data_IF_763973526278
#
_entry.id   IF_763973526278
#
_cell.length_a   1.000
_cell.length_b   1.000
_cell.length_c   1.000
_cell.angle_alpha   90.00
_cell.angle_beta   90.00
_cell.angle_gamma   90.00
#
_symmetry.space_group_name_H-M   'P 1'
#
loop_
_entity.id
_entity.type
_entity.pdbx_description
1 polymer ?
#
# COMPACT_ATOMS: atom_id res chain seq x y z
N UNK A 1 -2.54 -52.43 24.61
CA UNK A 1 -1.46 -51.75 24.66
C UNK A 1 -1.99 -50.36 23.73
N UNK A 2 -1.86 -49.29 24.80
CA UNK A 2 -2.58 -48.41 25.34
C UNK A 2 -2.63 -47.29 23.66
N UNK A 3 -3.79 -47.29 22.83
CA UNK A 3 -3.83 -46.05 22.17
C UNK A 3 -2.79 -44.61 22.25
N UNK A 4 -2.84 -44.32 23.58
CA UNK A 4 -2.58 -43.04 24.01
C UNK A 4 -0.70 -43.04 23.98
N UNK A 5 -0.33 -44.06 24.27
CA UNK A 5 0.98 -44.76 24.32
C UNK A 5 1.55 -44.77 22.27
N UNK A 6 0.53 -44.81 21.90
CA UNK A 6 1.21 -44.79 20.32
C UNK A 6 0.92 -43.22 19.98
N UNK A 7 -0.02 -42.70 20.34
CA UNK A 7 -0.05 -41.26 19.79
C UNK A 7 0.70 -40.68 20.53
N UNK A 8 1.32 -40.62 21.65
CA UNK A 8 2.57 -39.53 22.82
C UNK A 8 3.90 -40.10 21.90
N UNK A 9 4.48 -41.44 21.15
CA UNK A 9 5.29 -41.48 20.49
C UNK A 9 5.47 -41.09 18.96
N UNK A 10 4.24 -40.86 18.43
CA UNK A 10 4.55 -40.09 16.62
C UNK A 10 4.28 -38.82 17.21
N UNK A 11 3.91 -38.17 18.53
CA UNK A 11 3.88 -36.58 18.65
C UNK A 11 5.76 -36.15 19.03
N UNK A 12 6.47 -37.62 19.81
CA UNK A 12 7.67 -37.01 20.34
C UNK A 12 8.53 -37.27 18.98
N UNK A 13 8.43 -38.38 17.66
CA UNK A 13 9.15 -38.71 16.89
C UNK A 13 8.58 -37.19 15.69
N UNK A 14 7.51 -36.68 15.95
CA UNK A 14 7.55 -35.50 14.84
C UNK A 14 8.26 -34.39 15.48
N UNK A 15 7.96 -34.15 17.04
CA UNK A 15 8.97 -32.87 17.38
C UNK A 15 10.71 -33.20 17.21
N UNK A 16 11.41 -34.53 17.76
CA UNK A 16 12.15 -34.86 17.05
C UNK A 16 13.17 -34.39 15.25
N UNK A 17 11.94 -34.68 14.54
CA UNK A 17 12.28 -34.56 13.26
C UNK A 17 12.21 -33.44 13.03
N UNK A 18 11.28 -32.01 13.69
CA UNK A 18 11.17 -30.93 13.43
C UNK A 18 12.16 -30.31 14.01
N UNK A 19 12.92 -30.89 15.22
CA UNK A 19 13.54 -30.63 15.99
C UNK A 19 15.30 -30.58 14.79
N UNK A 20 15.13 -31.70 14.17
CA UNK A 20 16.05 -32.16 13.71
C UNK A 20 16.33 -31.06 11.86
N UNK A 21 14.83 -30.63 11.38
CA UNK A 21 14.49 -30.02 10.67
C UNK A 21 14.99 -28.06 10.84
N UNK A 22 14.75 -28.03 11.95
CA UNK A 22 15.57 -26.72 12.47
C UNK A 22 16.73 -26.79 12.87
N UNK A 23 17.68 -27.93 12.99
CA UNK A 23 19.06 -27.69 13.04
C UNK A 23 19.40 -27.81 11.61
N UNK A 24 19.04 -28.53 10.70
CA UNK A 24 19.35 -28.60 9.34
C UNK A 24 19.78 -27.21 8.57
N UNK A 25 18.70 -26.07 9.04
CA UNK A 25 18.72 -24.91 8.67
C UNK A 25 19.86 -24.02 9.43
N UNK A 26 20.85 -24.32 9.94
CA UNK A 26 21.99 -23.32 10.81
C UNK A 26 23.48 -24.09 10.16
N UNK A 27 23.17 -24.88 9.30
CA UNK A 27 24.89 -25.07 8.58
C UNK A 27 25.62 -23.70 8.24
N UNK A 28 25.93 -23.14 9.47
CA UNK A 28 26.96 -21.87 8.49
C UNK A 28 27.34 -21.81 7.24
N UNK A 29 26.82 -21.14 6.51
CA UNK A 29 27.55 -19.82 5.75
C UNK A 29 29.15 -19.80 5.88
N UNK A 30 29.56 -20.20 5.94
CA UNK A 30 31.15 -19.71 6.28
C UNK A 30 31.61 -19.01 5.31
N UNK A 31 31.13 -17.83 4.58
CA UNK A 31 31.86 -16.50 3.98
C UNK A 31 32.96 -16.86 3.75
N UNK A 32 34.15 -16.55 2.73
CA UNK A 32 35.18 -16.51 2.63
C UNK A 32 35.64 -15.54 2.78
N UNK A 33 37.14 -14.94 3.66
CA UNK A 33 37.29 -14.25 4.31
C UNK A 33 37.72 -13.33 3.33
N UNK A 34 36.93 -11.72 2.82
CA UNK A 34 37.45 -10.95 1.75
C UNK A 34 38.60 -10.09 2.19
N UNK A 35 40.06 -10.36 1.33
CA UNK A 35 40.87 -9.70 1.23
C UNK A 35 40.44 -8.03 1.58
N UNK A 36 40.56 -7.05 2.58
CA UNK A 36 40.09 -5.99 2.41
C UNK A 36 40.74 -5.17 1.53
N UNK A 37 39.59 -4.74 0.35
CA UNK A 37 39.41 -3.83 -0.57
C UNK A 37 40.29 -2.71 0.20
N UNK A 38 40.98 -1.84 0.13
CA UNK A 38 41.86 -0.66 0.00
C UNK A 38 40.69 0.32 -0.30
N UNK A 39 39.50 0.27 -0.19
CA UNK A 39 38.42 1.65 -0.52
C UNK A 39 39.69 3.02 -0.65
N UNK A 40 39.60 4.18 -1.76
CA UNK A 40 39.91 4.89 -1.86
C UNK A 40 39.50 5.91 -0.46
N UNK A 41 39.91 7.13 -0.02
CA UNK A 41 39.36 7.87 1.27
C UNK A 41 37.83 8.53 0.77
N UNK A 42 37.16 7.82 1.83
CA UNK A 42 35.45 8.87 1.76
C UNK A 42 35.80 9.82 1.00
N UNK A 43 35.02 10.19 0.04
CA UNK A 43 34.94 11.88 -0.54
C UNK A 43 34.33 12.44 0.13
N UNK A 44 34.72 13.78 0.26
CA UNK A 44 34.14 15.00 1.42
C UNK A 44 32.73 14.92 1.23
N UNK A 45 32.24 14.98 2.64
CA UNK A 45 30.69 14.82 3.01
C UNK A 45 30.07 16.03 2.92
N UNK A 46 31.01 17.09 2.16
CA UNK A 46 29.85 18.52 1.49
C UNK A 46 29.52 18.76 0.26
N UNK A 47 28.97 17.67 -0.76
CA UNK A 47 28.98 17.94 -1.97
C UNK A 47 27.50 18.80 -1.40
N UNK A 48 27.30 19.84 -1.93
CA UNK A 48 26.64 21.17 -1.62
C UNK A 48 25.20 20.43 -2.35
N UNK A 49 24.07 19.92 -1.39
CA UNK A 49 22.62 19.50 -1.75
C UNK A 49 22.18 20.18 -2.62
N UNK A 50 22.00 19.33 -3.78
CA UNK A 50 21.46 20.35 -5.62
C UNK A 50 20.00 21.14 -5.19
N UNK A 51 20.12 22.33 -5.11
CA UNK A 51 18.58 22.73 -4.85
C UNK A 51 17.74 22.14 -6.13
N UNK A 52 16.51 21.72 -5.65
CA UNK A 52 15.86 21.09 -6.73
C UNK A 52 15.71 22.20 -7.72
N UNK A 53 15.23 21.48 -8.93
CA UNK A 53 15.48 22.35 -10.03
C UNK A 53 14.63 23.35 -9.91
N UNK A 54 14.54 25.01 -10.51
CA UNK A 54 13.70 25.69 -10.65
C UNK A 54 12.47 25.13 -11.66
N UNK A 55 11.34 26.13 -11.82
CA UNK A 55 10.22 25.79 -13.00
C UNK A 55 10.87 25.64 -14.27
N UNK A 56 11.95 26.65 -14.52
CA UNK A 56 12.75 26.84 -15.64
C UNK A 56 13.48 25.46 -16.47
N UNK A 57 14.06 25.01 -14.94
CA UNK A 57 15.30 24.39 -15.35
C UNK A 57 14.51 23.07 -15.59
N UNK A 58 13.13 22.69 -14.67
CA UNK A 58 12.30 21.36 -15.17
C UNK A 58 12.26 21.52 -16.45
N UNK A 59 11.19 22.74 -17.19
CA UNK A 59 10.74 22.86 -18.25
C UNK A 59 11.69 22.27 -19.28
N UNK A 60 12.98 22.39 -19.17
CA UNK A 60 14.37 22.80 -19.92
C UNK A 60 14.79 21.15 -19.87
N UNK A 61 14.77 20.84 -19.15
CA UNK A 61 14.95 18.93 -18.61
C UNK A 61 13.53 17.97 -19.74
N UNK A 62 12.19 18.47 -19.31
CA UNK A 62 11.22 17.70 -20.24
C UNK A 62 11.02 18.26 -21.40
N UNK A 63 11.99 19.29 -21.97
CA UNK A 63 11.71 19.55 -23.41
C UNK A 63 12.55 18.61 -23.78
N UNK A 64 14.06 18.40 -23.38
CA UNK A 64 14.88 17.31 -23.83
C UNK A 64 14.96 15.90 -23.49
N UNK A 65 13.87 14.88 -23.29
CA UNK A 65 13.72 14.02 -22.79
C UNK A 65 12.63 13.09 -23.76
N UNK A 66 12.68 12.43 -24.22
CA UNK A 66 11.56 11.23 -24.61
C UNK A 66 10.54 10.82 -23.38
N UNK A 67 9.46 10.93 -23.81
CA UNK A 67 8.75 10.78 -23.36
C UNK A 67 7.28 9.51 -24.23
N UNK A 68 7.41 8.57 -23.44
CA UNK A 68 6.07 7.33 -23.87
C UNK A 68 5.30 6.74 -23.07
N UNK A 69 3.90 6.44 -23.91
CA UNK A 69 3.15 6.62 -22.96
C UNK A 69 2.67 5.14 -22.32
N UNK A 70 2.75 4.18 -21.72
CA UNK A 70 2.59 3.39 -20.85
C UNK A 70 1.07 2.85 -19.57
N UNK A 71 0.90 1.67 -19.86
CA UNK A 71 -0.29 1.22 -19.04
C UNK A 71 -0.16 1.86 -17.82
N UNK A 72 -1.55 2.88 -17.03
CA UNK A 72 -1.49 2.97 -15.82
C UNK A 72 -1.34 2.24 -14.60
N UNK A 73 -1.62 1.04 -14.52
CA UNK A 73 -1.81 -0.12 -13.43
C UNK A 73 -1.50 -1.36 -14.32
N UNK A 74 -1.05 -2.58 -13.65
CA UNK A 74 -0.72 -3.78 -13.92
C UNK A 74 -2.17 -4.50 -14.50
N UNK A 75 -2.19 -5.53 -15.24
CA UNK A 75 -3.04 -6.84 -15.67
C UNK A 75 -3.77 -6.72 -14.44
N UNK A 76 -2.99 -7.49 -13.51
CA UNK A 76 -3.94 -7.89 -12.38
C UNK A 76 -4.99 -6.79 -11.48
N UNK A 77 -4.41 -5.15 -11.47
CA UNK A 77 -4.89 -4.21 -10.64
C UNK A 77 -6.12 -3.92 -12.15
N UNK A 78 -5.92 -4.30 -13.12
CA UNK A 78 -6.88 -3.50 -14.22
C UNK A 78 -8.27 -4.47 -14.25
N UNK A 79 -7.72 -5.90 -13.28
CA UNK A 79 -8.73 -6.88 -13.63
C UNK A 79 -9.89 -6.68 -11.93
N UNK A 80 -8.95 -6.72 -10.48
CA UNK A 80 -9.65 -5.45 -9.75
C UNK A 80 -10.76 -4.26 -10.03
N UNK A 81 -10.18 -3.76 -10.87
CA UNK A 81 -10.59 -1.87 -11.17
C UNK A 81 -11.84 -1.90 -11.83
N UNK A 82 -11.50 -3.07 -12.99
CA UNK A 82 -13.24 -3.37 -13.60
C UNK A 82 -14.18 -4.16 -13.06
N UNK A 83 -13.73 -5.01 -12.01
CA UNK A 83 -14.48 -5.67 -10.82
C UNK A 83 -15.56 -4.98 -9.88
N UNK A 84 -14.59 -3.72 -9.30
CA UNK A 84 -15.10 -2.84 -8.69
C UNK A 84 -16.12 -1.62 -9.07
N UNK A 85 -15.20 -1.74 -10.16
CA UNK A 85 -16.17 -0.43 -11.20
C UNK A 85 -17.44 -1.23 -11.51
N UNK A 86 -17.51 -2.51 -11.84
CA UNK A 86 -19.07 -2.85 -12.00
C UNK A 86 -19.84 -3.13 -11.31
N UNK A 87 -19.46 -3.80 -10.04
CA UNK A 87 -19.93 -3.71 -8.44
C UNK A 87 -20.53 -2.19 -8.09
N UNK A 88 -19.70 -1.17 -8.16
CA UNK A 88 -20.31 0.09 -8.23
C UNK A 88 -21.78 0.23 -8.47
N UNK A 89 -21.66 0.00 -9.70
CA UNK A 89 -22.96 0.33 -10.26
C UNK A 89 -24.48 -0.35 -9.51
N UNK A 90 -24.01 -1.11 -8.79
CA UNK A 90 -25.25 -1.94 -8.13
C UNK A 90 -25.25 -1.38 -6.83
N UNK A 91 -24.52 -0.36 -6.49
CA UNK A 91 -24.72 -0.05 -4.60
C UNK A 91 -25.10 1.22 -4.40
N UNK A 92 -25.51 1.97 -5.94
CA UNK A 92 -26.26 2.93 -5.97
C UNK A 92 -25.75 4.39 -7.05
N UNK A 93 -26.65 4.79 -7.21
CA UNK A 93 -26.14 6.40 -7.77
C UNK A 93 -25.38 7.02 -7.27
N UNK A 94 -24.01 7.59 -7.73
CA UNK A 94 -23.04 8.83 -7.39
C UNK A 94 -21.64 8.37 -7.00
N UNK A 95 -21.22 6.60 -6.98
CA UNK A 95 -19.95 6.42 -6.44
C UNK A 95 -19.66 6.57 -7.72
N UNK A 96 -18.02 7.40 -7.22
CA UNK A 96 -16.90 7.05 -8.38
C UNK A 96 -15.90 6.40 -7.92
N UNK A 97 -14.93 5.66 -9.19
CA UNK A 97 -13.58 5.13 -8.79
C UNK A 97 -12.62 5.85 -9.12
N UNK A 98 -11.81 5.82 -8.48
CA UNK A 98 -10.66 6.67 -9.00
C UNK A 98 -9.29 5.87 -8.98
N UNK A 99 -8.54 5.54 -10.23
CA UNK A 99 -7.15 5.16 -10.06
C UNK A 99 -6.00 5.94 -10.00
N UNK A 100 -5.14 5.30 -8.74
CA UNK A 100 -3.70 5.75 -8.39
C UNK A 100 -3.64 6.86 -7.93
N UNK A 101 -5.23 7.48 -7.10
CA UNK A 101 -4.54 8.81 -6.69
C UNK A 101 -3.65 8.89 -5.92
N UNK A 102 -2.80 10.15 -5.55
CA UNK A 102 -2.27 10.55 -4.31
C UNK A 102 -2.95 10.71 -3.51
N UNK A 103 -2.49 10.18 -1.94
CA UNK A 103 -2.80 10.30 -0.41
C UNK A 103 -2.95 11.91 -0.15
N UNK A 104 -1.92 12.61 -0.86
CA UNK A 104 -2.26 14.10 -0.45
C UNK A 104 -3.61 14.94 -0.82
N UNK A 105 -3.81 14.46 -1.79
CA UNK A 105 -5.20 14.95 -2.40
C UNK A 105 -6.07 14.38 -2.00
N UNK A 106 -6.76 13.48 -1.07
CA UNK A 106 -7.65 12.88 -0.54
C UNK A 106 -7.49 13.08 1.41
N UNK A 107 -6.61 13.12 1.31
CA UNK A 107 -5.89 13.52 3.02
C UNK A 107 -5.14 14.74 3.54
N UNK A 108 -5.83 15.24 4.54
CA UNK A 108 -4.91 16.74 4.88
C UNK A 108 -4.42 16.26 6.28
N UNK A 109 -3.82 17.24 6.86
CA UNK A 109 -3.34 16.79 8.46
C UNK A 109 -2.45 18.46 8.51
N UNK A 110 -3.33 19.36 9.31
CA UNK A 110 -1.85 20.30 10.42
C UNK A 110 -0.72 19.74 10.73
N UNK A 111 -0.17 18.97 10.67
CA UNK A 111 1.13 18.66 11.10
C UNK A 111 1.60 18.17 9.46
N UNK A 112 2.49 18.98 9.43
CA UNK A 112 3.28 19.29 8.19
C UNK A 112 3.99 17.77 8.11
N UNK A 113 4.55 17.09 8.74
CA UNK A 113 5.34 16.29 9.12
C UNK A 113 5.12 15.01 8.40
N UNK A 114 3.72 14.71 9.34
CA UNK A 114 2.64 13.75 8.99
C UNK A 114 2.07 13.77 7.11
N UNK A 115 1.72 15.25 7.39
CA UNK A 115 1.26 15.46 5.06
C UNK A 115 2.26 14.67 4.50
N UNK A 116 4.00 15.35 4.66
CA UNK A 116 4.73 15.01 3.86
C UNK A 116 5.04 13.53 3.81
N UNK A 117 4.94 12.82 5.04
CA UNK A 117 4.63 11.53 4.76
C UNK A 117 4.05 10.80 4.12
N UNK A 118 2.83 11.48 4.03
CA UNK A 118 1.77 10.84 3.30
C UNK A 118 1.65 11.21 1.74
N UNK A 119 2.09 12.48 1.73
CA UNK A 119 1.69 13.48 0.07
C UNK A 119 1.81 13.27 -1.00
N UNK A 120 2.91 12.02 -1.39
CA UNK A 120 3.50 11.52 -2.45
C UNK A 120 2.71 10.12 -2.18
N UNK A 121 2.65 9.35 -1.51
CA UNK A 121 1.85 8.01 -1.53
C UNK A 121 1.08 7.82 -2.17
N UNK A 122 0.34 6.71 -2.98
CA UNK A 122 -0.67 6.47 -3.90
C UNK A 122 -1.70 5.11 -2.89
N UNK A 123 -2.26 4.94 -3.34
CA UNK A 123 -3.19 4.02 -3.44
C UNK A 123 -3.77 3.95 -4.20
N UNK A 124 -4.00 2.43 -5.08
CA UNK A 124 -4.18 1.61 -6.26
C UNK A 124 -5.51 2.42 -6.60
N UNK A 125 -6.44 2.21 -5.98
CA UNK A 125 -7.82 2.38 -6.34
C UNK A 125 -8.84 3.31 -5.31
N UNK A 126 -9.90 4.31 -5.03
CA UNK A 126 -10.22 4.95 -4.41
C UNK A 126 -11.98 5.41 -4.89
N UNK A 127 -12.92 4.68 -4.18
CA UNK A 127 -13.92 4.94 -4.24
C UNK A 127 -14.12 6.64 -3.32
N UNK A 128 -15.16 7.18 -4.31
CA UNK A 128 -15.35 8.24 -4.24
C UNK A 128 -17.40 8.45 -4.14
N UNK A 129 -18.03 9.40 -3.38
CA UNK A 129 -19.28 9.64 -3.25
C UNK A 129 -19.54 10.89 -4.09
N UNK A 130 -20.73 11.08 -4.25
CA UNK A 130 -21.42 12.12 -5.43
C UNK A 130 -20.62 13.42 -4.90
N UNK A 131 -20.28 13.87 -3.86
CA UNK A 131 -19.91 14.47 -3.23
C UNK A 131 -18.16 15.03 -3.55
N UNK A 132 -17.61 13.94 -3.80
CA UNK A 132 -16.58 13.54 -4.21
C UNK A 132 -15.45 13.40 -2.89
N UNK A 133 -15.92 13.26 -1.56
CA UNK A 133 -15.35 12.60 -0.18
C UNK A 133 -14.75 10.87 -0.66
N UNK A 134 -13.80 10.48 0.19
CA UNK A 134 -13.46 9.59 0.07
C UNK A 134 -14.50 8.73 0.96
N UNK A 135 -14.49 7.27 0.33
CA UNK A 135 -15.31 6.22 0.83
C UNK A 135 -14.55 5.07 1.44
N UNK A 136 -13.84 4.31 0.22
CA UNK A 136 -13.17 2.95 0.75
C UNK A 136 -12.13 3.39 -0.15
N UNK A 137 -10.66 2.75 0.28
CA UNK A 137 -9.02 3.46 -0.17
C UNK A 137 -8.88 1.68 -0.47
N UNK A 138 -8.63 1.21 -1.91
CA UNK A 138 -8.56 -0.11 -1.99
C UNK A 138 -7.09 -0.35 -2.96
N UNK A 139 -6.37 -1.57 -2.15
CA UNK A 139 -5.07 -1.97 -2.81
C UNK A 139 -5.15 -3.34 -3.52
N UNK A 140 -4.52 -3.33 -4.23
CA UNK A 140 -4.00 -4.38 -4.84
C UNK A 140 -2.87 -5.56 -4.58
N UNK A 141 -3.34 -6.70 -3.58
CA UNK A 141 -1.70 -7.81 -3.61
C UNK A 141 -1.63 -8.87 -4.34
N UNK A 142 -1.00 -8.61 -5.38
CA UNK A 142 -0.51 -9.81 -6.19
C UNK A 142 0.51 -10.55 -5.78
N UNK A 143 0.65 -11.86 -5.96
CA UNK A 143 1.47 -12.91 -5.77
C UNK A 143 2.90 -12.66 -5.38
N UNK A 144 3.25 -11.47 -6.44
CA UNK A 144 4.86 -11.50 -6.40
C UNK A 144 5.29 -9.99 -5.68
N UNK A 145 4.51 -9.49 -4.29
CA UNK A 145 4.77 -8.56 -3.65
C UNK A 145 5.01 -8.95 -2.14
N UNK A 146 5.13 -9.97 -1.76
CA UNK A 146 5.85 -10.57 -0.49
C UNK A 146 7.30 -10.34 -0.44
N UNK A 147 7.93 -10.13 -1.27
CA UNK A 147 9.38 -9.45 -1.49
C UNK A 147 10.03 -7.80 -1.41
N UNK A 148 8.79 -6.91 -2.09
CA UNK A 148 9.51 -5.17 -2.38
C UNK A 148 8.84 -4.45 -1.75
N UNK A 149 7.73 -4.63 -1.22
CA UNK A 149 6.93 -3.79 0.10
C UNK A 149 7.32 -3.89 1.30
N UNK A 150 8.35 -3.03 1.65
CA UNK A 150 8.69 -2.65 2.99
C UNK A 150 7.25 -2.74 3.80
N UNK A 151 7.21 -3.30 4.69
CA UNK A 151 6.01 -3.89 5.25
C UNK A 151 5.87 -2.28 6.13
N UNK A 152 6.88 -1.51 6.52
CA UNK A 152 6.99 0.02 7.17
C UNK A 152 6.03 0.93 6.11
N UNK A 153 5.85 1.19 4.79
CA UNK A 153 5.75 1.66 3.90
C UNK A 153 3.75 1.38 3.68
N UNK A 154 3.82 0.27 4.04
CA UNK A 154 2.35 -0.33 4.01
C UNK A 154 1.26 0.05 5.18
N UNK A 155 1.94 0.15 6.19
CA UNK A 155 1.86 0.50 7.65
C UNK A 155 1.49 1.74 7.18
N UNK A 156 2.53 2.88 7.06
CA UNK A 156 2.06 4.35 7.09
C UNK A 156 0.52 4.44 6.44
N UNK A 157 0.91 4.33 5.10
CA UNK A 157 -1.06 3.91 4.58
C UNK A 157 -2.19 3.44 4.82
N UNK A 158 -1.76 2.77 5.91
CA UNK A 158 -3.12 1.98 6.27
C UNK A 158 -3.29 3.09 7.81
N UNK A 159 -2.25 3.30 8.44
CA UNK A 159 -2.84 3.92 9.51
C UNK A 159 -3.36 5.44 9.02
N UNK A 160 -2.76 6.35 8.20
CA UNK A 160 -3.30 7.52 8.00
C UNK A 160 -4.29 7.44 7.13
N UNK A 161 -5.28 6.30 6.27
CA UNK A 161 -6.60 6.00 5.83
C UNK A 161 -7.35 5.81 6.97
N UNK A 162 -6.81 4.79 7.86
CA UNK A 162 -7.40 4.61 9.47
C UNK A 162 -7.67 6.34 10.34
N UNK A 163 -6.71 7.18 10.52
CA UNK A 163 -7.22 8.31 11.18
C UNK A 163 -7.86 9.32 11.12
N UNK A 164 -7.95 9.33 8.96
CA UNK A 164 -9.11 10.05 8.34
C UNK A 164 -10.77 9.28 8.68
N UNK A 165 -10.53 7.77 9.46
CA UNK A 165 -11.62 7.65 8.81
C UNK A 165 -12.23 6.54 7.90
N UNK A 166 -11.62 6.17 6.87
CA UNK A 166 -11.63 6.03 5.84
C UNK A 166 -11.95 4.29 6.02
N UNK A 167 -12.55 3.83 5.05
CA UNK A 167 -12.27 2.11 4.58
C UNK A 167 -11.44 2.04 3.93
N UNK A 168 -10.28 1.05 4.14
CA UNK A 168 -8.99 0.24 4.04
C UNK A 168 -9.74 -1.03 3.14
N UNK A 169 -9.37 -1.31 2.37
CA UNK A 169 -9.62 -3.23 1.50
C UNK A 169 -8.19 -3.29 0.82
N UNK A 170 -7.97 -4.18 1.05
CA UNK A 170 -6.75 -5.47 0.36
C UNK A 170 -7.52 -6.57 -0.37
N UNK A 171 -7.30 -5.97 -1.60
CA UNK A 171 -7.87 -7.38 -2.62
C UNK A 171 -6.68 -8.45 -3.17
N UNK A 172 -6.47 -9.36 -2.67
CA UNK A 172 -5.34 -10.43 -3.05
C UNK A 172 -6.07 -11.39 -4.75
N UNK A 173 -4.70 -12.23 -4.94
CA UNK A 173 -5.18 -12.41 -6.50
C UNK A 173 -6.10 -13.75 -6.19
N UNK A 174 -6.14 -14.32 -4.99
CA UNK A 174 -7.37 -15.25 -5.07
C UNK A 174 -9.12 -14.52 -4.75
N UNK A 175 -9.21 -13.32 -4.52
CA UNK A 175 -10.42 -12.88 -4.34
C UNK A 175 -11.20 -12.72 -6.15
N UNK A 176 -12.28 -13.94 -6.15
CA UNK A 176 -12.80 -13.91 -7.42
C UNK A 176 -13.54 -11.88 -7.41
N UNK A 177 -14.37 -12.05 -8.46
CA UNK A 177 -14.95 -10.64 -8.83
C UNK A 177 -16.61 -10.56 -7.95
N UNK A 178 -16.76 -12.14 -7.80
CA UNK A 178 -17.94 -11.48 -6.74
C UNK A 178 -17.50 -11.48 -5.35
N UNK A 179 -16.20 -11.89 -4.72
CA UNK A 179 -16.42 -11.41 -3.37
C UNK A 179 -15.41 -10.23 -3.45
N UNK A 180 -14.67 -9.48 -4.29
CA UNK A 180 -14.44 -7.85 -4.19
C UNK A 180 -15.39 -7.20 -4.35
N UNK A 181 -16.73 -7.57 -4.98
CA UNK A 181 -17.92 -7.18 -5.29
C UNK A 181 -18.61 -6.88 -3.81
N UNK A 182 -18.64 -8.65 -3.43
CA UNK A 182 -19.46 -8.04 -2.04
C UNK A 182 -18.20 -7.11 -0.91
N UNK A 183 -17.12 -7.64 -0.77
CA UNK A 183 -16.26 -6.91 0.30
C UNK A 183 -16.49 -4.93 0.27
N UNK A 184 -16.79 -4.47 -1.15
CA UNK A 184 -16.55 -2.80 -1.62
C UNK A 184 -17.89 -2.83 -0.85
N UNK A 185 -19.00 -3.53 -1.12
CA UNK A 185 -20.40 -3.28 -1.13
C UNK A 185 -20.34 -3.11 0.88
N UNK A 186 -19.89 -3.76 1.13
CA UNK A 186 -19.74 -3.93 2.72
C UNK A 186 -19.03 -3.05 3.39
N UNK A 187 -18.15 -2.53 2.32
CA UNK A 187 -17.39 -1.29 3.23
C UNK A 187 -17.89 -0.42 3.16
N UNK A 188 -18.88 0.04 1.98
CA UNK A 188 -19.69 1.43 1.31
C UNK A 188 -20.77 1.62 2.37
N UNK A 189 -21.12 0.15 2.58
CA UNK A 189 -22.66 0.12 3.66
C UNK A 189 -21.81 0.72 4.79
N UNK A 190 -20.87 0.19 5.60
CA UNK A 190 -20.21 0.72 6.80
C UNK A 190 -19.78 2.26 6.90
N UNK A 191 -19.12 2.83 5.97
CA UNK A 191 -18.82 4.35 5.71
C UNK A 191 -19.61 4.92 4.52
N UNK A 192 -21.20 4.93 4.88
CA UNK A 192 -22.09 5.42 4.09
C UNK A 192 -21.98 6.79 4.29
N UNK A 193 -21.56 7.62 3.16
CA UNK A 193 -21.89 8.93 3.55
C UNK A 193 -22.75 9.55 4.16
N UNK A 194 -23.00 10.63 4.84
CA UNK A 194 -23.81 10.81 5.67
C UNK A 194 -24.54 12.51 4.47
N UNK A 195 -26.01 11.49 4.39
CA UNK A 195 -26.96 12.53 3.62
C UNK A 195 -26.99 14.17 3.11
N UNK A 196 -26.22 14.54 3.34
CA UNK A 196 -26.05 16.23 3.36
C UNK A 196 -24.96 16.71 3.74
N UNK A 197 -24.11 17.16 2.44
CA UNK A 197 -23.16 18.53 2.52
C UNK A 197 -22.52 18.91 3.69
N UNK A 198 -24.19 19.22 4.47
CA UNK A 198 -23.61 20.02 5.74
C UNK A 198 -23.09 19.24 6.91
N UNK A 199 -22.90 17.71 6.82
CA UNK A 199 -22.34 16.88 8.01
C UNK A 199 -20.68 16.77 7.35
N UNK A 200 -20.86 17.08 6.34
CA UNK A 200 -18.92 17.07 5.80
C UNK A 200 -18.22 17.90 7.06
N UNK A 201 -17.16 17.37 8.02
CA UNK A 201 -16.90 18.31 9.03
C UNK A 201 -16.02 19.96 8.16
N UNK A 202 -16.30 21.09 8.36
CA UNK A 202 -15.86 21.96 7.78
C UNK A 202 -13.66 20.98 7.40
N UNK A 203 -13.50 21.81 6.36
CA UNK A 203 -12.30 21.70 6.13
C UNK A 203 -11.28 22.62 7.70
N UNK A 204 -10.74 22.05 7.98
CA UNK A 204 -9.89 22.30 9.34
C UNK A 204 -9.67 23.25 9.07
N UNK A 205 -9.73 24.50 9.05
CA UNK A 205 -9.06 25.95 8.66
C UNK A 205 -7.28 25.74 9.33
N UNK A 206 -6.10 25.76 7.99
CA UNK A 206 -4.66 25.52 8.62
C UNK A 206 -4.92 27.25 9.08
N UNK A 207 -4.72 27.22 10.63
CA UNK A 207 -4.70 28.31 11.28
C UNK A 207 -3.00 28.70 10.75
N UNK A 208 -3.66 30.05 9.62
CA UNK A 208 -2.48 30.57 9.51
C UNK A 208 -1.33 31.57 10.17
N UNK A 209 -0.50 31.47 11.06
CA UNK A 209 0.47 32.06 11.90
C UNK A 209 1.62 31.82 11.07
#
# INVERSE_FOLDING_TARGET
MDILAAVGLVFVAALALLAAFWRRGRAKHRSPKAKPLSLPPLAPKNLPRRSAPDAADQLRIVMRAPFTRKRLMSRAELDVFRAVETHLRKCGPGFRLMAQPSMGEFLSSPDKDAYFSINSKRVDMLVIDTFGMPVVAIEHQGSGHYQNDAPARDAVKREAIRRAGIEFLEIFDYHSAGEIGRLVGEAIARNKPPASPSAIPPRQASDRA
#
